data_IF_047848566141
#
_entry.id   IF_047848566141
#
_cell.length_a   1.000
_cell.length_b   1.000
_cell.length_c   1.000
_cell.angle_alpha   90.00
_cell.angle_beta   90.00
_cell.angle_gamma   90.00
#
_symmetry.space_group_name_H-M   'P 1'
#
loop_
_entity.id
_entity.type
_entity.pdbx_description
1 polymer ?
#
# COMPACT_ATOMS: atom_id res chain seq x y z
N UNK A 1 24.96 44.94 -15.82
CA UNK A 1 23.86 43.89 -16.38
C UNK A 1 23.77 42.16 -16.07
N UNK A 2 23.49 42.11 -14.61
CA UNK A 2 24.16 41.01 -14.08
C UNK A 2 23.54 40.53 -12.75
N UNK A 3 22.57 41.19 -12.32
CA UNK A 3 21.69 41.00 -11.52
C UNK A 3 20.52 40.60 -12.00
N UNK A 4 19.83 40.39 -13.00
CA UNK A 4 18.27 39.74 -13.70
C UNK A 4 18.42 38.22 -13.92
N UNK A 5 19.51 37.66 -14.12
CA UNK A 5 19.86 36.29 -14.26
C UNK A 5 19.47 35.18 -13.49
N UNK A 6 19.53 35.70 -11.73
CA UNK A 6 19.81 35.03 -10.80
C UNK A 6 18.16 34.91 -10.50
N UNK A 7 17.00 35.86 -11.10
CA UNK A 7 15.78 36.24 -10.59
C UNK A 7 15.32 34.87 -11.48
N UNK A 8 15.55 35.09 -12.96
CA UNK A 8 15.01 33.81 -13.48
C UNK A 8 15.21 32.06 -13.10
N UNK A 9 16.19 31.96 -12.41
CA UNK A 9 16.88 30.92 -12.10
C UNK A 9 15.78 30.17 -10.82
N UNK A 10 15.74 31.33 -9.97
CA UNK A 10 14.54 30.98 -9.20
C UNK A 10 13.38 30.83 -9.47
N UNK A 11 12.51 31.67 -10.07
CA UNK A 11 11.51 31.25 -10.98
C UNK A 11 11.08 29.88 -11.75
N UNK A 12 11.93 29.32 -12.12
CA UNK A 12 12.22 27.55 -12.61
C UNK A 12 11.71 26.93 -11.36
N UNK A 13 12.32 26.87 -10.31
CA UNK A 13 12.22 25.66 -9.48
C UNK A 13 11.27 25.74 -8.76
N UNK A 14 9.78 26.84 -8.90
CA UNK A 14 8.48 26.56 -8.18
C UNK A 14 7.43 25.85 -9.13
N UNK A 15 7.97 25.72 -10.44
CA UNK A 15 6.74 24.99 -11.55
C UNK A 15 6.75 23.06 -11.20
N UNK A 16 7.81 22.96 -10.33
CA UNK A 16 7.66 21.35 -10.46
C UNK A 16 6.98 20.57 -9.09
N UNK A 17 5.87 21.48 -8.60
CA UNK A 17 5.63 21.19 -7.22
C UNK A 17 4.09 20.84 -7.73
N UNK A 18 3.52 21.43 -9.17
CA UNK A 18 1.91 20.89 -9.42
C UNK A 18 1.70 20.05 -10.17
N UNK A 19 1.18 18.59 -9.38
CA UNK A 19 0.48 17.62 -10.15
C UNK A 19 1.10 16.25 -10.64
N UNK A 20 1.88 15.67 -10.06
CA UNK A 20 1.95 14.00 -9.79
C UNK A 20 0.35 13.71 -9.30
N UNK A 21 -0.36 14.35 -10.23
CA UNK A 21 -1.36 13.17 -10.52
C UNK A 21 -1.04 11.70 -10.42
N UNK A 22 -1.45 10.85 -8.98
CA UNK A 22 -0.72 9.55 -9.23
C UNK A 22 -0.71 8.49 -11.00
N UNK A 23 0.21 8.50 -11.35
CA UNK A 23 0.33 7.70 -12.50
C UNK A 23 -0.72 6.38 -12.32
N UNK A 24 -1.42 6.17 -13.80
CA UNK A 24 -2.28 4.75 -13.54
C UNK A 24 -1.42 3.37 -12.87
N UNK A 25 -2.15 2.56 -12.03
CA UNK A 25 -1.12 1.28 -12.14
C UNK A 25 -1.48 0.45 -13.37
N UNK A 26 0.06 -0.20 -13.55
CA UNK A 26 -0.32 -0.98 -14.86
C UNK A 26 0.97 -2.30 -14.09
N UNK A 27 -0.43 -3.27 -13.83
CA UNK A 27 -0.14 -4.43 -12.96
C UNK A 27 0.68 -5.26 -13.66
N UNK A 28 1.29 -4.90 -14.88
CA UNK A 28 2.43 -5.90 -15.37
C UNK A 28 3.74 -5.22 -15.63
N UNK A 29 3.84 -3.81 -14.48
CA UNK A 29 5.03 -3.05 -14.03
C UNK A 29 4.83 -3.01 -12.99
N UNK A 30 3.74 -2.68 -12.14
CA UNK A 30 3.79 -2.43 -11.12
C UNK A 30 3.52 -3.50 -10.14
N UNK A 31 4.66 -4.50 -10.01
CA UNK A 31 4.84 -5.33 -9.16
C UNK A 31 6.26 -5.60 -8.42
N UNK A 32 6.69 -5.88 -7.36
CA UNK A 32 8.16 -5.74 -7.04
C UNK A 32 8.55 -7.37 -6.02
N UNK A 33 9.61 -7.72 -6.14
CA UNK A 33 9.50 -9.04 -5.24
C UNK A 33 10.66 -8.31 -4.08
N UNK A 34 10.17 -9.05 -3.04
CA UNK A 34 10.55 -8.38 -1.46
C UNK A 34 10.71 -9.68 -0.76
N UNK A 35 11.95 -10.19 -0.40
CA UNK A 35 12.06 -11.35 1.06
C UNK A 35 11.65 -12.46 0.22
N UNK A 36 11.17 -12.59 -0.51
CA UNK A 36 10.41 -13.75 -1.17
C UNK A 36 9.26 -13.77 -1.27
N UNK A 37 8.00 -12.81 -0.71
CA UNK A 37 7.10 -12.10 -1.62
C UNK A 37 7.02 -11.37 -2.45
N UNK A 38 6.17 -11.23 -3.79
CA UNK A 38 5.14 -10.70 -4.35
C UNK A 38 4.83 -9.81 -3.81
N UNK A 39 5.12 -8.31 -3.95
CA UNK A 39 4.05 -7.05 -4.08
C UNK A 39 3.22 -6.63 -5.40
N UNK A 40 2.08 -6.46 -5.45
CA UNK A 40 1.63 -5.98 -6.60
C UNK A 40 1.10 -4.76 -6.01
N UNK A 41 0.39 -3.81 -6.66
CA UNK A 41 -0.17 -2.35 -6.83
C UNK A 41 -1.14 -2.61 -7.09
N UNK A 42 -2.33 -1.88 -6.55
CA UNK A 42 -3.34 -2.15 -7.52
C UNK A 42 -4.40 -0.62 -7.13
N UNK A 43 -4.87 -0.95 -8.10
CA UNK A 43 -5.80 1.20 -8.77
C UNK A 43 -6.69 0.88 -7.40
N UNK A 44 -6.68 2.02 -6.34
CA UNK A 44 -7.88 2.44 -5.46
C UNK A 44 -8.70 3.44 -5.95
N UNK A 45 -9.48 3.97 -5.17
CA UNK A 45 -10.06 5.41 -5.48
C UNK A 45 -9.22 6.15 -5.88
N UNK A 46 -9.94 7.44 -6.87
CA UNK A 46 -9.74 8.56 -7.06
C UNK A 46 -8.00 8.17 -7.70
N UNK A 47 -7.64 7.82 -7.91
CA UNK A 47 -6.16 7.11 -8.60
C UNK A 47 -5.33 7.08 -7.75
N UNK A 48 -5.23 6.41 -6.26
CA UNK A 48 -4.37 6.24 -5.75
C UNK A 48 -4.18 4.84 -5.63
N UNK A 49 -4.14 4.44 -4.85
CA UNK A 49 -2.92 2.89 -4.95
C UNK A 49 -2.64 2.08 -3.67
N UNK A 50 -3.60 1.28 -3.62
CA UNK A 50 -3.71 -0.15 -2.81
C UNK A 50 -2.58 -1.35 -3.35
N UNK A 51 -2.39 -2.24 -2.61
CA UNK A 51 -1.48 -3.49 -2.52
C UNK A 51 -2.02 -4.84 -2.27
N UNK A 52 -1.45 -6.31 -2.73
CA UNK A 52 -1.24 -7.12 -2.11
C UNK A 52 -0.14 -7.51 -2.35
N UNK A 53 0.20 -8.56 -1.31
CA UNK A 53 1.25 -8.78 -0.93
C UNK A 53 1.07 -10.90 -1.35
N UNK A 54 1.92 -11.06 -1.86
CA UNK A 54 1.49 -12.70 -2.32
C UNK A 54 3.06 -13.72 -2.29
N UNK A 55 3.01 -14.63 -1.28
CA UNK A 55 3.94 -15.87 -0.86
C UNK A 55 3.68 -17.27 -1.74
N UNK A 56 4.25 -17.29 -2.32
CA UNK A 56 3.99 -18.90 -3.29
C UNK A 56 2.43 -19.35 -3.46
N UNK A 57 2.00 -18.31 -4.48
CA UNK A 57 1.00 -17.89 -4.58
C UNK A 57 -0.34 -17.57 -3.64
N UNK A 58 -0.03 -17.71 -2.28
CA UNK A 58 -1.18 -17.24 -1.57
C UNK A 58 -1.06 -15.92 -1.16
N UNK A 59 -2.00 -15.42 -1.26
CA UNK A 59 -2.65 -14.16 -0.45
C UNK A 59 -2.07 -14.18 0.87
N UNK A 60 -1.11 -12.94 1.39
CA UNK A 60 -0.83 -12.55 2.90
C UNK A 60 -1.61 -11.46 3.21
N UNK A 61 -1.86 -10.38 2.27
CA UNK A 61 -2.13 -9.03 2.61
C UNK A 61 -2.89 -8.95 1.20
N UNK A 62 -3.93 -7.76 1.78
CA UNK A 62 -4.63 -6.87 0.71
C UNK A 62 -5.02 -5.72 1.30
N UNK A 63 -4.40 -4.22 0.83
CA UNK A 63 -4.71 -3.39 1.68
C UNK A 63 -5.34 -2.56 0.71
N UNK A 64 -6.72 -2.06 0.25
CA UNK A 64 -7.33 -1.28 -0.59
C UNK A 64 -7.20 0.20 -0.07
N UNK A 65 -7.91 0.18 1.21
CA UNK A 65 -7.85 1.55 2.02
C UNK A 65 -6.62 1.98 2.33
N UNK A 66 -7.32 3.36 2.64
CA UNK A 66 -6.23 3.77 3.26
C UNK A 66 -5.77 3.54 5.00
N UNK A 67 -4.57 2.68 5.10
CA UNK A 67 -4.67 1.87 6.57
C UNK A 67 -4.27 3.10 7.73
N UNK A 68 -4.23 3.99 7.47
CA UNK A 68 -4.47 5.07 8.49
C UNK A 68 -5.55 5.63 8.55
N UNK A 69 -6.41 6.35 7.33
CA UNK A 69 -7.25 7.13 7.86
C UNK A 69 -8.72 6.22 7.98
N UNK A 70 -8.40 5.37 7.14
CA UNK A 70 -9.46 4.14 6.98
C UNK A 70 -10.38 4.65 5.46
N UNK A 71 -10.20 5.69 4.62
CA UNK A 71 -10.82 6.08 3.66
C UNK A 71 -10.75 4.82 2.78
N UNK A 72 -11.40 5.18 1.55
CA UNK A 72 -11.73 4.12 0.39
C UNK A 72 -10.81 4.30 -0.94
N UNK A 73 -10.12 5.86 -0.34
CA UNK A 73 -8.90 6.33 -1.28
C UNK A 73 -7.92 5.09 -0.76
N UNK A 74 -6.53 4.59 -1.19
CA UNK A 74 -5.61 4.32 -0.76
C UNK A 74 -4.70 5.12 -0.48
N UNK A 75 -3.03 4.81 -0.55
CA UNK A 75 -1.84 5.76 -0.43
C UNK A 75 -1.76 6.48 -1.84
N UNK A 76 -1.24 7.90 -1.73
CA UNK A 76 -1.54 8.99 -2.86
C UNK A 76 0.15 8.51 -3.83
N UNK A 77 0.80 7.69 -3.78
CA UNK A 77 2.08 7.41 -4.04
C UNK A 77 2.36 6.16 -4.17
N UNK A 78 2.52 5.61 -5.40
CA UNK A 78 3.67 4.11 -5.62
C UNK A 78 4.04 4.06 -4.44
N UNK A 79 5.26 4.67 -4.50
CA UNK A 79 6.61 4.68 -3.60
C UNK A 79 6.04 4.36 -1.98
N UNK A 80 5.23 5.05 -1.61
CA UNK A 80 4.87 5.14 -0.16
C UNK A 80 3.90 3.80 0.01
N UNK A 81 3.45 3.13 -1.01
CA UNK A 81 2.69 1.94 -1.17
C UNK A 81 3.59 0.58 -1.06
N UNK A 82 4.66 1.19 -1.55
CA UNK A 82 5.94 -0.04 -1.56
C UNK A 82 6.44 -0.29 -0.29
N UNK A 83 6.48 0.89 0.10
CA UNK A 83 7.43 1.19 1.53
C UNK A 83 6.71 0.71 2.65
N UNK A 84 5.24 0.71 2.61
CA UNK A 84 4.54 -0.09 3.44
C UNK A 84 4.08 -1.25 3.78
N UNK A 85 4.11 -1.99 2.33
CA UNK A 85 4.34 -3.61 1.83
C UNK A 85 5.19 -4.09 2.53
N UNK A 86 6.70 -3.75 1.87
CA UNK A 86 8.14 -4.37 2.53
C UNK A 86 7.92 -3.37 4.26
N UNK A 87 7.52 -3.13 4.76
CA UNK A 87 7.56 -2.60 6.35
C UNK A 87 6.69 -4.14 6.66
N UNK A 88 5.46 -4.47 6.29
CA UNK A 88 4.33 -5.39 6.84
C UNK A 88 5.20 -6.77 6.52
N UNK A 89 5.50 -7.15 5.55
CA UNK A 89 6.48 -8.19 5.18
C UNK A 89 7.74 -8.20 6.36
N UNK A 90 8.31 -7.24 6.54
CA UNK A 90 9.48 -6.86 7.70
C UNK A 90 8.94 -7.75 8.90
N UNK A 91 7.78 -7.05 9.27
CA UNK A 91 6.59 -7.20 10.49
C UNK A 91 6.17 -8.71 10.84
N UNK A 92 6.06 -9.45 9.49
CA UNK A 92 5.62 -11.22 9.39
C UNK A 92 6.54 -11.83 9.50
N UNK A 93 7.70 -11.23 9.27
CA UNK A 93 9.22 -12.15 9.85
C UNK A 93 9.53 -11.74 11.03
N UNK A 94 9.11 -11.05 12.07
CA UNK A 94 9.18 -10.62 13.76
C UNK A 94 8.07 -11.33 14.18
N UNK A 95 6.98 -11.89 13.83
CA UNK A 95 5.60 -13.03 14.36
C UNK A 95 4.94 -11.93 14.57
N UNK A 96 5.18 -10.59 15.10
CA UNK A 96 4.15 -10.18 15.58
C UNK A 96 2.91 -9.76 15.08
N UNK A 97 1.86 -9.99 15.01
CA UNK A 97 0.38 -9.87 15.01
C UNK A 97 0.24 -8.41 15.44
N UNK A 98 -0.04 -7.67 14.16
CA UNK A 98 -0.88 -6.14 14.57
C UNK A 98 -2.36 -6.16 15.28
N UNK A 99 -2.19 -6.60 16.56
CA UNK A 99 -3.74 -5.80 17.19
C UNK A 99 -4.04 -7.04 18.08
N UNK A 100 -4.57 -6.86 19.43
CA UNK A 100 -5.44 -7.59 19.98
C UNK A 100 -6.71 -7.55 19.73
N UNK A 101 -7.47 -8.77 18.99
CA UNK A 101 -8.70 -8.80 18.49
C UNK A 101 -8.75 -8.82 16.96
N UNK A 102 -8.23 -9.73 15.73
CA UNK A 102 -9.41 -10.24 14.98
C UNK A 102 -9.16 -10.46 13.89
N UNK A 103 -8.93 -11.64 13.05
CA UNK A 103 -8.76 -11.85 12.11
C UNK A 103 -10.54 -12.20 11.68
N UNK A 104 -10.38 -10.18 11.15
CA UNK A 104 -12.04 -9.88 10.31
C UNK A 104 -11.87 -10.00 8.65
N UNK A 105 -12.22 -11.24 8.20
CA UNK A 105 -13.14 -11.29 7.41
C UNK A 105 -14.30 -12.40 7.82
N UNK A 106 -14.59 -11.82 8.71
CA UNK A 106 -16.55 -12.31 9.18
C UNK A 106 -17.36 -10.78 9.40
N UNK A 107 -16.53 -9.58 8.90
CA UNK A 107 -17.67 -8.29 8.40
C UNK A 107 -17.50 -7.79 6.98
N UNK A 108 -18.63 -8.41 6.53
CA UNK A 108 -19.10 -7.43 4.75
C UNK A 108 -18.37 -8.03 4.01
N UNK A 109 -18.83 -9.32 3.10
CA UNK A 109 -18.35 -9.63 1.71
C UNK A 109 -17.76 -9.42 0.77
N UNK A 110 -16.64 -9.23 1.08
CA UNK A 110 -15.83 -9.56 -0.39
C UNK A 110 -16.25 -10.45 -0.93
N UNK A 111 -16.75 -10.53 -1.89
CA UNK A 111 -16.97 -12.20 -2.80
C UNK A 111 -16.21 -12.39 -2.86
N UNK A 112 -15.11 -12.53 -2.84
CA UNK A 112 -13.96 -13.67 -3.26
C UNK A 112 -14.29 -15.07 -3.93
N UNK A 113 -14.14 -15.30 -4.75
CA UNK A 113 -14.23 -16.68 -5.68
C UNK A 113 -14.33 -17.70 -4.95
N UNK A 114 -15.31 -18.61 -4.58
CA UNK A 114 -15.58 -19.62 -3.80
C UNK A 114 -14.09 -20.83 -3.86
N UNK A 115 -13.73 -20.85 -4.46
CA UNK A 115 -12.26 -21.30 -4.75
C UNK A 115 -10.92 -20.98 -3.68
N UNK A 116 -11.45 -19.93 -3.51
CA UNK A 116 -10.30 -18.48 -3.05
C UNK A 116 -10.52 -18.69 -1.95
N UNK A 117 -12.12 -18.80 -1.03
CA UNK A 117 -11.96 -18.83 0.14
C UNK A 117 -11.82 -20.09 0.77
N UNK A 118 -11.90 -21.18 -0.10
CA UNK A 118 -11.77 -22.91 0.26
C UNK A 118 -10.60 -23.10 0.12
N UNK A 119 -9.22 -22.51 -0.34
CA UNK A 119 -8.32 -23.07 -0.02
C UNK A 119 -7.06 -22.07 1.00
N UNK A 120 -8.19 -20.78 1.33
CA UNK A 120 -7.87 -20.59 2.81
C UNK A 120 -8.11 -21.02 3.80
N UNK A 121 -9.06 -21.26 4.00
CA UNK A 121 -9.59 -22.13 5.28
C UNK A 121 -9.01 -24.06 5.10
N UNK A 122 -8.26 -24.70 3.91
CA UNK A 122 -7.95 -26.26 4.29
C UNK A 122 -6.68 -25.77 4.79
N UNK A 123 -5.78 -24.95 4.73
CA UNK A 123 -4.29 -24.72 4.87
C UNK A 123 -3.35 -24.37 6.64
N UNK A 124 -4.74 -23.98 6.86
CA UNK A 124 -4.24 -23.45 8.63
C UNK A 124 -4.16 -21.95 8.30
N UNK A 125 -4.14 -21.13 7.99
CA UNK A 125 -4.03 -19.71 7.57
C UNK A 125 -4.57 -19.39 7.97
N UNK A 126 -4.30 -18.39 8.91
CA UNK A 126 -5.35 -17.07 9.73
C UNK A 126 -6.32 -15.69 8.83
N UNK A 127 -6.45 -16.94 7.40
CA UNK A 127 -6.49 -15.84 5.86
C UNK A 127 -5.61 -14.29 5.62
N UNK A 128 -5.96 -14.09 4.30
CA UNK A 128 -5.02 -12.50 4.48
C UNK A 128 -5.70 -11.61 5.31
N UNK A 129 -4.66 -10.29 5.63
CA UNK A 129 -5.26 -9.53 6.50
C UNK A 129 -5.62 -8.55 5.46
N UNK A 130 -6.51 -8.34 5.76
CA UNK A 130 -7.23 -7.17 4.87
C UNK A 130 -7.86 -6.15 5.64
N UNK A 131 -7.42 -5.11 4.62
CA UNK A 131 -7.29 -3.52 5.14
C UNK A 131 -6.78 -3.31 6.57
N UNK A 132 -6.05 -3.66 6.75
CA UNK A 132 -5.29 -3.65 8.25
C UNK A 132 -5.51 -1.98 8.19
N UNK A 133 -5.69 -0.73 9.59
CA UNK A 133 -5.83 0.02 10.44
C UNK A 133 -4.06 -0.14 10.51
N UNK A 134 -3.44 0.68 10.40
CA UNK A 134 -1.81 1.31 11.01
C UNK A 134 -2.00 3.15 11.81
N UNK A 135 -1.49 2.46 13.16
CA UNK A 135 -1.40 3.80 13.86
C UNK A 135 -0.51 4.83 13.01
N UNK A 136 -0.54 6.33 13.14
CA UNK A 136 0.15 7.45 12.25
C UNK A 136 1.74 7.64 12.73
N UNK A 137 1.92 6.95 13.46
CA UNK A 137 4.08 6.48 13.83
C UNK A 137 3.72 5.74 13.34
N UNK A 138 3.59 4.79 12.70
CA UNK A 138 4.17 3.94 11.31
C UNK A 138 4.36 4.54 9.62
N UNK A 139 3.03 5.77 9.91
CA UNK A 139 3.54 6.77 8.76
C UNK A 139 4.88 7.67 8.59
N UNK A 140 4.93 8.07 9.81
CA UNK A 140 5.59 8.84 10.42
C UNK A 140 7.23 8.10 10.14
N UNK A 141 7.22 6.62 11.17
CA UNK A 141 8.29 6.05 10.74
C UNK A 141 8.72 5.52 9.06
N UNK A 142 7.98 5.74 8.54
CA UNK A 142 8.04 5.43 7.22
C UNK A 142 8.25 6.91 6.11
N UNK A 143 7.67 7.86 6.68
CA UNK A 143 7.98 9.01 5.75
C UNK A 143 6.79 9.11 4.70
N UNK A 144 5.72 8.31 5.29
CA UNK A 144 4.87 8.33 4.29
C UNK A 144 3.67 9.81 4.93
N UNK A 145 3.76 10.61 3.44
CA UNK A 145 2.83 11.55 3.53
C UNK A 145 0.71 10.77 3.37
N UNK A 146 0.42 11.09 4.25
CA UNK A 146 -0.88 10.75 4.70
C UNK A 146 -1.77 12.09 4.77
N UNK A 147 -1.81 13.05 3.92
CA UNK A 147 -2.70 14.29 4.49
C UNK A 147 -4.26 14.05 3.50
#
# INVERSE_FOLDING_TARGET
MKKFNLAVSLLLISMVACGQRGESVNPKKDHQEYQGYTIRLLPAMSGSYGYEIVKDKQLIVLQYRNPFTGSPDGLNRKEDTYKLAQWQIRQLATGKSWGHGMPLAQGKELKLPPALLQKLQMQGSRGPWINQRLSKKVAEELQINNN
#
